data_IF_124347455293
#
_entry.id   IF_124347455293
#
_cell.length_a   1.000
_cell.length_b   1.000
_cell.length_c   1.000
_cell.angle_alpha   90.00
_cell.angle_beta   90.00
_cell.angle_gamma   90.00
#
_symmetry.space_group_name_H-M   'P 1'
#
loop_
_entity.id
_entity.type
_entity.pdbx_description
1 polymer ?
#
# COMPACT_ATOMS: atom_id res chain seq x y z
N UNK A 1 13.77 15.38 25.99
CA UNK A 1 12.35 14.27 25.51
C UNK A 1 11.64 14.21 26.37
N UNK A 2 10.55 14.11 27.25
CA UNK A 2 10.06 13.38 28.08
C UNK A 2 9.07 12.18 27.11
N UNK A 3 9.75 10.75 28.70
CA UNK A 3 8.76 9.91 28.45
C UNK A 3 6.86 10.09 27.71
N UNK A 4 6.43 11.14 28.27
CA UNK A 4 5.22 11.39 27.66
C UNK A 4 5.39 11.66 26.52
N UNK A 5 5.84 12.65 25.89
CA UNK A 5 6.26 12.87 24.68
C UNK A 5 6.88 11.43 23.43
N UNK A 6 7.42 11.08 24.09
CA UNK A 6 8.06 9.51 23.43
C UNK A 6 6.65 8.90 23.38
N UNK A 7 5.85 8.21 24.27
CA UNK A 7 5.03 7.66 24.31
C UNK A 7 3.33 8.23 23.19
N UNK A 8 3.48 9.48 23.35
CA UNK A 8 2.83 9.83 22.28
C UNK A 8 2.90 10.04 20.73
N UNK A 9 4.07 10.15 20.77
CA UNK A 9 4.85 10.35 19.40
C UNK A 9 4.44 8.57 18.78
N UNK A 10 5.20 7.73 19.67
CA UNK A 10 4.87 6.09 19.60
C UNK A 10 3.16 5.94 19.07
N UNK A 11 2.48 6.13 20.02
CA UNK A 11 1.09 6.20 19.67
C UNK A 11 0.71 6.95 17.98
N UNK A 12 1.01 7.69 18.15
CA UNK A 12 0.43 9.00 16.75
C UNK A 12 1.23 7.77 15.22
N UNK A 13 2.68 7.48 15.50
CA UNK A 13 3.07 6.42 14.58
C UNK A 13 2.09 5.15 14.29
N UNK A 14 1.72 4.64 15.37
CA UNK A 14 0.80 3.45 15.66
C UNK A 14 -0.31 3.19 14.68
N UNK A 15 -1.00 4.34 15.03
CA UNK A 15 -2.22 4.62 14.64
C UNK A 15 -1.86 5.40 13.06
N UNK A 16 -0.98 5.97 12.56
CA UNK A 16 -1.07 6.11 11.31
C UNK A 16 -0.35 4.49 10.50
N UNK A 17 0.47 3.89 10.89
CA UNK A 17 0.52 2.41 9.94
C UNK A 17 -0.53 1.36 9.72
N UNK A 18 -1.29 1.72 11.21
CA UNK A 18 -2.42 0.61 11.10
C UNK A 18 -3.90 0.67 9.74
N UNK A 19 -3.64 2.49 9.16
CA UNK A 19 -4.17 2.66 7.96
C UNK A 19 -3.25 2.26 6.63
N UNK A 20 -2.76 1.69 6.84
CA UNK A 20 -2.12 0.96 5.56
C UNK A 20 -2.58 -0.15 5.20
N UNK A 21 -3.08 -1.04 6.76
CA UNK A 21 -3.59 -2.15 6.45
C UNK A 21 -4.93 -2.16 6.87
N UNK A 22 -5.78 -1.40 7.30
CA UNK A 22 -7.03 -1.20 8.23
C UNK A 22 -7.79 0.03 7.58
N UNK A 23 -7.80 0.70 5.89
CA UNK A 23 -8.51 1.69 6.24
C UNK A 23 -9.86 1.55 6.02
N UNK A 24 -10.45 2.67 6.34
CA UNK A 24 -12.36 2.70 6.57
C UNK A 24 -12.23 3.19 4.52
N UNK A 25 -11.72 3.65 4.19
CA UNK A 25 -11.50 4.35 2.95
C UNK A 25 -10.07 4.20 1.94
N UNK A 26 -10.01 3.91 0.53
CA UNK A 26 -9.06 3.72 -0.38
C UNK A 26 -9.44 4.94 -1.27
N UNK A 27 -8.43 5.41 -1.91
CA UNK A 27 -8.27 6.13 -3.06
C UNK A 27 -7.33 5.45 -4.27
N UNK A 28 -7.85 5.15 -5.48
CA UNK A 28 -6.91 4.55 -6.41
C UNK A 28 -6.35 5.34 -7.60
N UNK A 29 -5.40 5.89 -7.64
CA UNK A 29 -5.00 6.69 -8.95
C UNK A 29 -4.48 5.28 -9.61
N UNK A 30 -4.91 5.53 -11.28
CA UNK A 30 -4.62 4.95 -12.43
C UNK A 30 -5.25 3.60 -12.69
N UNK A 31 -6.40 3.46 -11.70
CA UNK A 31 -7.42 2.44 -12.09
C UNK A 31 -8.89 2.55 -13.09
N UNK A 32 -8.46 2.15 -14.27
CA UNK A 32 -9.49 2.23 -15.56
C UNK A 32 -9.77 0.98 -16.07
N UNK A 33 -11.23 0.95 -16.74
CA UNK A 33 -11.85 -0.52 -17.42
C UNK A 33 -10.69 -0.48 -18.80
N UNK A 34 -9.36 -0.19 -18.76
CA UNK A 34 -8.89 -0.64 -20.13
C UNK A 34 -8.48 -2.30 -19.55
N UNK A 35 -8.30 -2.83 -20.91
CA UNK A 35 -7.85 -4.36 -20.39
C UNK A 35 -6.28 -4.19 -19.35
N UNK A 36 -6.00 -5.44 -18.89
CA UNK A 36 -5.32 -5.52 -18.05
C UNK A 36 -4.40 -4.27 -17.26
N UNK A 37 -5.49 -3.47 -16.87
CA UNK A 37 -5.42 -2.48 -15.80
C UNK A 37 -4.66 -2.40 -14.66
N UNK A 38 -3.58 -2.44 -13.92
CA UNK A 38 -3.51 -2.83 -13.16
C UNK A 38 -3.82 -2.40 -12.01
N UNK A 39 -4.44 -0.78 -11.80
CA UNK A 39 -5.39 -0.52 -10.54
C UNK A 39 -6.69 -1.21 -10.82
N UNK A 40 -7.13 -1.19 -12.05
CA UNK A 40 -8.20 -2.26 -12.01
C UNK A 40 -8.11 -3.50 -10.83
N UNK A 41 -7.29 -4.24 -11.25
CA UNK A 41 -6.96 -5.43 -10.49
C UNK A 41 -6.90 -5.59 -9.12
N UNK A 42 -6.04 -4.22 -8.58
CA UNK A 42 -6.98 -3.82 -7.32
C UNK A 42 -7.78 -3.77 -6.80
N UNK A 43 -8.75 -2.62 -7.76
CA UNK A 43 -10.16 -2.71 -7.29
C UNK A 43 -11.07 -4.17 -7.29
N UNK A 44 -10.88 -4.95 -8.67
CA UNK A 44 -10.96 -6.59 -8.19
C UNK A 44 -10.61 -7.30 -7.03
N UNK A 45 -9.71 -7.13 -6.53
CA UNK A 45 -9.04 -7.82 -5.41
C UNK A 45 -9.96 -7.19 -4.20
N UNK A 46 -10.00 -5.90 -3.84
CA UNK A 46 -11.15 -6.13 -2.91
C UNK A 46 -12.64 -5.99 -2.83
N UNK A 47 -13.19 -5.99 -4.31
CA UNK A 47 -14.01 -6.71 -4.30
C UNK A 47 -13.95 -8.16 -4.20
N UNK A 48 -13.63 -9.03 -4.99
CA UNK A 48 -13.73 -9.84 -5.16
C UNK A 48 -13.25 -11.20 -4.05
N UNK A 49 -12.36 -10.85 -3.67
CA UNK A 49 -11.30 -11.54 -3.24
C UNK A 49 -10.94 -11.37 -1.75
N UNK A 50 -11.08 -10.30 -1.19
CA UNK A 50 -10.76 -9.81 0.16
C UNK A 50 -12.73 -9.38 1.00
N UNK A 51 -13.39 -9.07 0.27
CA UNK A 51 -15.05 -8.61 0.12
C UNK A 51 -14.79 -7.54 1.55
N UNK A 52 -13.53 -6.29 0.62
CA UNK A 52 -13.56 -5.18 1.65
C UNK A 52 -14.86 -4.78 1.88
N UNK A 53 -14.86 -4.28 3.18
CA UNK A 53 -16.04 -3.48 3.60
C UNK A 53 -15.98 -1.71 3.86
N UNK A 54 -14.59 -1.15 3.28
CA UNK A 54 -14.62 -0.02 3.36
C UNK A 54 -15.22 0.57 2.30
N UNK A 55 -15.00 1.98 1.96
CA UNK A 55 -14.92 2.82 0.93
C UNK A 55 -13.83 2.54 -0.40
N UNK A 56 -14.41 1.98 -1.24
CA UNK A 56 -12.93 2.11 -2.45
C UNK A 56 -13.30 3.09 -3.47
N UNK A 57 -12.62 3.85 -3.85
CA UNK A 57 -12.97 4.79 -4.81
C UNK A 57 -11.55 5.50 -5.73
N UNK A 58 -12.01 5.21 -7.36
CA UNK A 58 -10.73 5.75 -8.38
C UNK A 58 -10.73 7.12 -8.72
N UNK A 59 -9.69 7.43 -9.03
CA UNK A 59 -9.94 8.67 -9.90
C UNK A 59 -9.07 8.38 -11.17
N UNK A 60 -9.81 8.71 -12.33
CA UNK A 60 -9.71 8.17 -13.81
C UNK A 60 -9.93 9.65 -14.45
N UNK A 61 -9.32 9.67 -15.88
CA UNK A 61 -10.10 10.92 -16.60
C UNK A 61 -11.50 10.66 -17.04
N UNK A 62 -12.20 9.25 -17.05
CA UNK A 62 -13.49 9.77 -18.00
C UNK A 62 -14.69 9.43 -16.34
N UNK A 63 -13.84 9.58 -14.88
CA UNK A 63 -15.06 9.27 -14.09
C UNK A 63 -15.22 8.56 -13.76
N UNK A 64 -14.96 7.17 -13.96
CA UNK A 64 -15.75 6.14 -14.47
C UNK A 64 -15.63 5.01 -13.46
N UNK A 65 -16.63 4.28 -12.69
CA UNK A 65 -16.52 3.17 -12.09
C UNK A 65 -15.59 2.07 -12.86
N UNK A 66 -14.94 1.60 -11.46
CA UNK A 66 -14.24 0.18 -11.94
C UNK A 66 -13.77 -0.94 -10.67
N UNK A 67 -15.40 -1.95 -11.17
CA UNK A 67 -14.76 -2.91 -10.48
C UNK A 67 -15.39 -3.07 -8.85
N UNK A 68 -16.46 -2.34 -8.99
CA UNK A 68 -16.97 -2.16 -7.70
C UNK A 68 -16.34 -0.61 -6.96
N UNK A 69 -15.39 -0.08 -7.16
CA UNK A 69 -15.24 1.02 -6.74
C UNK A 69 -15.48 2.31 -7.79
N UNK A 70 -15.88 2.95 -6.87
CA UNK A 70 -16.84 4.78 -7.31
C UNK A 70 -16.01 5.11 -8.27
N UNK A 71 -16.02 5.66 -9.23
CA UNK A 71 -15.11 6.85 -10.08
C UNK A 71 -15.17 8.36 -9.60
N UNK A 72 -14.18 8.74 -9.99
CA UNK A 72 -14.54 10.29 -9.95
C UNK A 72 -13.28 10.87 -10.77
N UNK A 73 -13.87 12.46 -11.48
CA UNK A 73 -12.33 12.37 -12.72
C UNK A 73 -11.15 13.16 -11.30
N UNK A 74 -11.47 14.01 -10.33
CA UNK A 74 -10.86 14.69 -9.86
C UNK A 74 -10.64 13.98 -7.89
N UNK A 75 -9.68 14.31 -7.05
CA UNK A 75 -9.73 14.06 -5.51
C UNK A 75 -10.86 14.45 -5.29
N UNK A 76 -10.93 16.06 -5.31
CA UNK A 76 -11.72 17.06 -4.98
C UNK A 76 -12.79 16.73 -5.08
N UNK A 77 -13.45 15.91 -6.70
CA UNK A 77 -14.78 15.58 -6.40
C UNK A 77 -15.41 14.36 -5.18
N UNK A 78 -14.37 13.60 -4.70
CA UNK A 78 -14.87 12.98 -3.29
C UNK A 78 -14.77 13.87 -2.31
N UNK A 79 -16.36 13.72 -1.77
CA UNK A 79 -16.80 14.29 -0.51
C UNK A 79 -15.96 13.84 0.64
N UNK A 80 -15.70 12.62 0.87
CA UNK A 80 -15.50 11.82 2.17
C UNK A 80 -13.97 11.85 2.28
N UNK A 81 -14.14 11.95 3.32
CA UNK A 81 -12.61 11.33 4.13
C UNK A 81 -11.75 10.18 3.55
N UNK A 82 -10.31 10.27 3.63
CA UNK A 82 -9.97 9.16 2.54
C UNK A 82 -8.43 9.05 3.73
N UNK A 83 -8.73 7.73 4.03
CA UNK A 83 -7.43 6.98 4.77
C UNK A 83 -6.36 6.74 4.20
N UNK A 84 -6.57 6.23 2.95
CA UNK A 84 -4.90 5.40 2.29
C UNK A 84 -5.74 5.74 0.77
N UNK A 85 -4.02 6.56 0.65
CA UNK A 85 -4.28 6.53 -1.08
C UNK A 85 -3.43 5.96 -1.96
N UNK A 86 -3.57 4.85 -3.31
CA UNK A 86 -2.39 3.54 -3.59
C UNK A 86 -2.42 4.68 -5.63
N UNK A 87 -1.08 4.24 -5.63
CA UNK A 87 -1.34 5.08 -6.51
C UNK A 87 -0.19 4.20 -7.66
N UNK A 88 -0.65 4.12 -8.65
CA UNK A 88 -0.27 3.47 -9.86
C UNK A 88 -0.56 3.69 -11.54
N UNK A 89 0.38 5.05 -11.46
CA UNK A 89 0.31 6.07 -12.36
C UNK A 89 1.99 6.22 -13.28
N UNK A 90 2.15 6.69 -14.25
CA UNK A 90 3.75 7.12 -14.77
C UNK A 90 4.01 7.49 -13.11
N UNK A 91 4.97 7.56 -13.29
CA UNK A 91 5.86 8.50 -12.24
C UNK A 91 5.87 9.82 -11.93
N UNK A 92 6.34 10.15 -13.86
CA UNK A 92 6.58 11.52 -14.02
C UNK A 92 5.01 12.18 -13.25
N UNK A 93 3.80 12.06 -12.87
CA UNK A 93 2.78 12.54 -12.36
C UNK A 93 2.60 12.71 -10.72
N UNK A 94 3.29 11.29 -10.81
CA UNK A 94 3.62 11.08 -8.74
C UNK A 94 3.51 12.60 -8.08
N UNK A 95 4.71 13.85 -8.00
CA UNK A 95 4.90 14.58 -7.56
C UNK A 95 3.49 15.22 -7.09
N UNK A 96 2.30 15.64 -8.86
CA UNK A 96 1.47 16.27 -8.40
C UNK A 96 0.39 15.15 -7.40
N UNK A 97 0.07 14.52 -7.65
CA UNK A 97 -0.74 13.16 -6.66
C UNK A 97 -0.39 13.51 -5.24
N UNK A 98 0.75 13.95 -5.13
CA UNK A 98 1.51 13.80 -3.22
C UNK A 98 0.92 15.24 -2.90
N UNK A 99 1.27 16.06 -3.53
CA UNK A 99 0.63 16.87 -3.42
C UNK A 99 -0.91 17.54 -3.17
N UNK A 100 -1.66 16.89 -3.63
CA UNK A 100 -2.99 16.88 -3.81
C UNK A 100 -3.25 16.07 -2.86
N UNK A 101 -2.95 14.74 -2.50
CA UNK A 101 -3.07 14.01 -1.26
C UNK A 101 -2.89 14.84 -0.08
N UNK A 102 -1.72 15.63 0.21
CA UNK A 102 -1.29 16.38 1.20
C UNK A 102 -2.48 17.51 1.49
N UNK A 103 -2.94 18.48 0.61
CA UNK A 103 -3.85 19.17 0.55
C UNK A 103 -4.90 18.79 1.40
N UNK A 104 -5.27 17.70 0.41
CA UNK A 104 -6.62 16.91 0.91
C UNK A 104 -6.88 16.55 2.46
N UNK A 105 -5.49 16.59 3.71
CA UNK A 105 -5.34 15.30 4.29
C UNK A 105 -5.07 13.97 4.31
N UNK A 106 -5.13 13.20 3.07
CA UNK A 106 -4.22 12.15 3.39
C UNK A 106 -3.14 11.54 3.90
N UNK A 107 -2.98 11.03 4.66
CA UNK A 107 -1.92 10.99 5.27
C UNK A 107 -1.02 9.25 4.88
N UNK A 108 -1.14 8.54 4.37
CA UNK A 108 -1.11 7.84 4.41
C UNK A 108 -1.03 7.28 2.53
N UNK A 109 0.02 7.14 1.84
CA UNK A 109 0.29 7.04 0.71
C UNK A 109 1.12 5.29 0.25
N UNK A 110 0.30 4.41 -0.28
CA UNK A 110 1.10 3.63 -1.23
C UNK A 110 1.70 3.58 -2.60
N UNK A 111 2.91 3.71 -3.01
CA UNK A 111 3.26 4.04 -4.37
C UNK A 111 3.88 2.45 -4.90
N UNK A 112 2.92 1.81 -5.91
CA UNK A 112 3.38 0.85 -6.53
C UNK A 112 4.29 1.44 -8.00
N UNK A 113 3.78 1.82 -8.47
CA UNK A 113 4.58 2.62 -9.92
C UNK A 113 6.06 2.46 -9.63
N UNK A 114 6.42 1.99 -10.32
CA UNK A 114 8.28 1.77 -11.06
C UNK A 114 8.45 3.50 -11.45
N UNK A 115 9.65 3.67 -11.75
CA UNK A 115 10.20 4.54 -12.78
C UNK A 115 11.14 5.47 -11.74
N UNK A 116 11.44 5.00 -10.18
CA UNK A 116 12.09 5.82 -9.38
C UNK A 116 14.11 5.74 -8.84
N UNK A 117 14.73 5.66 -7.80
CA UNK A 117 15.63 5.69 -8.01
C UNK A 117 16.59 4.23 -8.36
N UNK A 118 15.25 3.19 -8.28
CA UNK A 118 16.27 1.99 -9.37
C UNK A 118 16.01 2.37 -11.29
N UNK A 119 15.67 3.60 -11.27
CA UNK A 119 15.56 3.80 -13.05
C UNK A 119 17.35 4.79 -12.95
N UNK A 120 18.45 5.00 -12.14
CA UNK A 120 19.06 5.67 -11.90
C UNK A 120 18.93 7.34 -11.69
N UNK A 121 19.73 8.28 -12.11
CA UNK A 121 19.57 9.81 -11.28
C UNK A 121 18.48 10.19 -11.35
N UNK A 122 18.15 10.45 -12.85
CA UNK A 122 16.61 10.58 -13.05
C UNK A 122 15.46 10.57 -12.07
N UNK A 123 15.11 9.18 -12.30
CA UNK A 123 14.60 8.59 -10.83
C UNK A 123 14.98 8.92 -10.13
N UNK A 124 15.92 8.90 -9.38
CA UNK A 124 16.21 9.31 -8.21
C UNK A 124 15.93 10.74 -7.14
N UNK A 125 16.21 11.71 -8.68
CA UNK A 125 15.69 13.17 -8.36
C UNK A 125 13.99 13.68 -8.02
N UNK A 126 13.56 12.42 -8.74
CA UNK A 126 11.70 12.53 -9.31
C UNK A 126 11.27 11.68 -7.48
N UNK A 127 12.27 10.61 -6.97
CA UNK A 127 12.26 10.17 -5.80
C UNK A 127 12.33 11.14 -4.53
N UNK A 128 13.23 11.99 -4.54
CA UNK A 128 13.70 13.41 -4.08
C UNK A 128 12.75 14.04 -3.40
N UNK A 129 12.28 14.27 -4.95
CA UNK A 129 10.84 15.05 -4.66
C UNK A 129 9.63 14.84 -4.26
N UNK A 130 9.18 13.59 -4.11
CA UNK A 130 8.05 12.38 -3.62
C UNK A 130 7.97 12.69 -2.17
N UNK A 131 10.20 12.65 -1.96
CA UNK A 131 10.06 12.25 -0.59
C UNK A 131 9.86 13.73 0.17
N UNK A 132 10.35 15.07 -0.23
CA UNK A 132 10.35 16.42 0.46
C UNK A 132 8.83 16.51 0.44
N UNK A 133 8.41 16.35 -0.58
CA UNK A 133 6.50 16.89 -0.74
C UNK A 133 5.59 15.70 0.87
N UNK A 134 5.91 14.60 0.63
CA UNK A 134 5.87 13.99 1.91
C UNK A 134 6.16 14.63 3.14
N UNK A 135 7.59 14.86 3.36
CA UNK A 135 7.81 15.18 4.42
C UNK A 135 6.66 16.37 4.87
N UNK A 136 7.20 17.54 3.86
CA UNK A 136 6.31 19.04 3.94
C UNK A 136 4.40 18.98 4.44
N UNK A 137 3.54 17.42 3.78
CA UNK A 137 2.35 17.32 3.76
C UNK A 137 2.18 15.92 5.00
N UNK A 138 3.50 15.54 5.98
CA UNK A 138 3.63 14.69 6.37
C UNK A 138 2.44 13.46 6.63
N UNK A 139 3.20 12.65 5.38
CA UNK A 139 2.74 12.13 4.67
C UNK A 139 3.44 10.57 4.86
N UNK A 140 2.77 9.49 5.06
CA UNK A 140 4.21 8.07 4.88
C UNK A 140 4.23 7.60 3.89
N UNK A 141 5.12 7.11 3.94
CA UNK A 141 5.11 6.46 2.24
C UNK A 141 5.32 5.03 2.20
N UNK A 142 4.81 3.76 1.40
CA UNK A 142 5.15 2.68 1.18
C UNK A 142 5.61 2.61 -0.05
N UNK A 143 6.57 2.33 -0.61
CA UNK A 143 7.61 2.34 -1.86
C UNK A 143 8.42 3.30 -1.92
N UNK A 144 8.18 4.15 -3.02
CA UNK A 144 7.67 3.46 -4.67
C UNK A 144 8.11 1.75 -5.64
N UNK A 145 7.76 1.48 -6.05
CA UNK A 145 7.97 0.58 -6.66
C UNK A 145 8.19 -0.81 -5.89
N UNK A 146 6.62 -1.03 -5.26
CA UNK A 146 6.72 -2.17 -4.72
C UNK A 146 4.69 -2.81 -5.03
N UNK A 147 4.06 -4.10 -4.39
CA UNK A 147 3.22 -4.70 -4.98
C UNK A 147 2.12 -4.31 -3.51
N UNK A 148 2.43 -3.51 -3.09
CA UNK A 148 1.84 -3.42 -1.75
C UNK A 148 1.26 -3.86 -0.63
N UNK A 149 0.18 -4.20 -0.19
CA UNK A 149 0.18 -4.53 1.18
C UNK A 149 -1.33 -5.85 1.27
N UNK A 150 -1.02 -6.85 1.93
CA UNK A 150 -2.28 -7.68 2.56
C UNK A 150 -2.11 -7.88 3.89
N UNK A 151 -3.54 -7.66 4.34
CA UNK A 151 -3.82 -8.17 6.04
C UNK A 151 -4.74 -9.18 5.55
N UNK A 152 -4.95 -10.52 6.02
CA UNK A 152 -5.82 -11.74 5.90
C UNK A 152 -7.16 -11.30 6.98
N UNK A 153 -6.74 -10.64 7.95
CA UNK A 153 -7.52 -10.50 9.27
C UNK A 153 -8.86 -9.23 9.09
N UNK A 154 -7.93 -8.32 8.47
CA UNK A 154 -8.87 -7.09 8.19
C UNK A 154 -9.04 -6.87 6.85
N UNK A 155 -9.17 -8.19 5.95
CA UNK A 155 -9.68 -8.47 5.14
C UNK A 155 -9.72 -7.20 3.66
N UNK A 156 -7.81 -6.85 3.88
CA UNK A 156 -7.81 -5.50 3.13
C UNK A 156 -6.69 -6.08 2.39
N UNK A 157 -6.45 -5.84 1.13
CA UNK A 157 -5.90 -6.18 -0.03
C UNK A 157 -5.53 -5.54 -1.10
N UNK A 158 -4.30 -4.42 -1.37
CA UNK A 158 -4.58 -3.75 -2.03
C UNK A 158 -2.84 -3.99 -3.22
N UNK A 159 -2.53 -5.33 -3.54
CA UNK A 159 -1.57 -6.03 -4.43
C UNK A 159 -2.41 -6.28 -5.59
N UNK A 160 -1.52 -5.36 -6.97
CA UNK A 160 -1.97 -5.51 -7.75
C UNK A 160 -1.61 -7.46 -8.22
N UNK A 161 -2.38 -7.82 -9.58
CA UNK A 161 -1.85 -9.27 -10.14
C UNK A 161 -2.22 -10.51 -8.89
N UNK A 162 -2.55 -9.87 -7.97
CA UNK A 162 -3.20 -11.00 -6.46
C UNK A 162 -4.50 -11.58 -7.19
N UNK A 163 -5.20 -11.32 -7.82
CA UNK A 163 -6.81 -12.23 -7.79
C UNK A 163 -7.12 -13.23 -7.81
N UNK A 164 -6.09 -13.88 -7.84
CA UNK A 164 -5.99 -15.51 -8.26
C UNK A 164 -5.35 -16.17 -6.34
N UNK A 165 -4.30 -15.37 -6.17
CA UNK A 165 -3.53 -15.50 -4.94
C UNK A 165 -4.35 -15.56 -3.89
N UNK A 166 -4.33 -14.36 -3.61
CA UNK A 166 -5.44 -14.10 -2.48
C UNK A 166 -6.31 -14.71 -1.84
N UNK A 167 -7.38 -14.72 -2.53
CA UNK A 167 -9.09 -15.72 -2.20
C UNK A 167 -8.42 -17.10 -1.60
N UNK A 168 -7.18 -17.88 -2.15
CA UNK A 168 -6.43 -18.83 -1.40
C UNK A 168 -5.67 -18.25 0.20
N UNK A 169 -5.35 -17.42 0.06
CA UNK A 169 -4.56 -16.60 1.03
C UNK A 169 -5.52 -16.62 2.13
N UNK A 170 -6.37 -16.06 1.90
CA UNK A 170 -7.51 -15.26 2.65
C UNK A 170 -8.43 -16.65 3.72
N UNK A 171 -8.16 -17.55 3.35
CA UNK A 171 -8.67 -18.82 3.88
C UNK A 171 -7.82 -19.95 4.70
N UNK A 172 -6.49 -19.14 4.67
CA UNK A 172 -5.54 -19.69 5.80
C UNK A 172 -4.69 -18.52 6.84
N UNK A 173 -5.94 -18.00 7.47
CA UNK A 173 -5.47 -17.07 8.80
C UNK A 173 -4.31 -17.92 9.58
N UNK A 174 -3.50 -16.33 9.68
CA UNK A 174 -2.70 -17.17 10.56
C UNK A 174 -1.72 -15.87 11.57
N UNK A 175 -0.56 -16.60 12.24
CA UNK A 175 -0.12 -15.48 12.70
C UNK A 175 1.57 -14.86 12.64
N UNK A 176 1.93 -15.43 11.26
CA UNK A 176 3.06 -15.05 10.24
C UNK A 176 3.26 -13.57 9.54
N UNK A 177 4.00 -12.59 9.61
CA UNK A 177 3.49 -11.63 8.78
C UNK A 177 5.00 -11.73 8.50
N UNK A 178 5.25 -10.91 6.96
CA UNK A 178 6.11 -10.94 5.84
C UNK A 178 6.57 -9.49 5.31
N UNK A 179 7.36 -9.13 5.61
CA UNK A 179 8.33 -7.90 4.71
C UNK A 179 9.37 -8.21 3.89
N UNK A 180 8.68 -7.65 2.33
CA UNK A 180 9.40 -8.23 1.35
C UNK A 180 9.71 -7.39 0.85
N UNK A 181 10.72 -7.28 0.17
CA UNK A 181 11.38 -5.93 -0.86
C UNK A 181 11.18 -6.06 -2.28
N UNK A 182 11.27 -7.36 -3.05
CA UNK A 182 10.78 -7.30 -4.30
C UNK A 182 9.23 -7.98 -4.21
N UNK A 183 8.66 -7.71 -5.60
CA UNK A 183 7.04 -7.77 -5.69
C UNK A 183 7.41 -9.26 -6.15
N UNK A 184 8.25 -9.73 -7.03
CA UNK A 184 8.60 -11.70 -7.41
C UNK A 184 8.86 -11.76 -6.79
N UNK A 185 9.82 -11.38 -5.53
CA UNK A 185 9.46 -12.46 -4.55
C UNK A 185 8.23 -12.71 -3.13
N UNK A 186 7.97 -11.97 -3.17
CA UNK A 186 6.19 -11.27 -2.58
C UNK A 186 5.49 -12.71 -3.52
N UNK A 187 4.92 -12.41 -4.85
CA UNK A 187 4.70 -13.63 -5.58
C UNK A 187 4.69 -15.33 -5.27
N UNK A 188 6.29 -15.35 -5.36
CA UNK A 188 6.78 -16.64 -5.01
C UNK A 188 6.73 -16.89 -3.60
N UNK A 189 6.46 -16.26 -2.63
CA UNK A 189 6.53 -16.58 -1.12
C UNK A 189 4.76 -16.77 -1.18
N UNK A 190 3.75 -16.27 -1.51
CA UNK A 190 2.12 -16.57 -1.81
C UNK A 190 1.98 -17.75 -1.90
N UNK A 191 2.59 -18.26 -3.76
CA UNK A 191 2.20 -19.52 -3.89
C UNK A 191 2.99 -20.39 -2.70
N UNK A 192 4.34 -20.28 -2.53
CA UNK A 192 4.79 -21.57 -1.62
C UNK A 192 3.32 -21.61 -0.20
N UNK A 193 3.52 -20.37 0.22
CA UNK A 193 2.29 -20.04 1.76
C UNK A 193 1.02 -21.15 1.05
N UNK A 194 0.69 -21.17 -0.12
CA UNK A 194 -0.61 -22.03 -0.27
C UNK A 194 -0.64 -23.11 -0.62
N UNK A 195 0.79 -23.87 -1.21
CA UNK A 195 1.01 -25.57 -1.06
C UNK A 195 1.53 -25.72 -0.15
N UNK A 196 2.29 -25.25 0.95
CA UNK A 196 2.30 -25.51 2.66
C UNK A 196 1.37 -25.71 3.42
N UNK A 197 0.06 -24.98 2.94
CA UNK A 197 -0.18 -24.43 3.95
C UNK A 197 -0.28 -23.97 5.36
N UNK A 198 0.63 -22.76 5.00
CA UNK A 198 0.49 -21.71 6.22
C UNK A 198 0.25 -20.61 6.44
N UNK A 199 -0.37 -20.68 7.51
CA UNK A 199 -0.96 -19.23 7.80
C UNK A 199 -0.60 -17.66 7.90
N UNK A 200 -1.27 -17.33 7.19
CA UNK A 200 -1.14 -15.61 6.96
C UNK A 200 -1.81 -14.43 8.08
N UNK A 201 -0.54 -13.83 8.31
CA UNK A 201 -1.32 -12.58 9.14
C UNK A 201 -1.27 -11.24 7.91
N UNK A 202 -0.11 -11.19 7.49
CA UNK A 202 0.20 -9.62 6.74
C UNK A 202 1.13 -10.26 6.11
N UNK A 203 1.02 -9.31 4.81
CA UNK A 203 2.26 -9.23 3.95
C UNK A 203 1.75 -8.02 3.61
N UNK A 204 3.47 -7.44 3.37
CA UNK A 204 3.94 -5.60 2.58
C UNK A 204 5.10 -5.92 1.82
N UNK A 205 4.87 -5.12 0.54
CA UNK A 205 6.29 -5.44 -0.48
C UNK A 205 7.07 -3.55 0.32
N UNK A 206 7.83 -3.66 0.61
CA UNK A 206 8.74 -2.18 0.69
C UNK A 206 9.21 -1.76 -0.41
N UNK A 207 9.29 -2.05 -1.50
CA UNK A 207 9.96 -1.41 -2.90
C UNK A 207 11.21 -0.77 -2.36
N UNK A 208 11.24 0.29 -2.86
CA UNK A 208 12.23 0.88 -3.15
C UNK A 208 13.21 1.40 -1.11
N UNK A 209 11.60 1.54 -0.20
CA UNK A 209 11.45 2.35 0.98
C UNK A 209 12.73 3.63 1.25
N UNK A 210 11.04 4.43 0.26
CA UNK A 210 11.82 5.71 0.53
C UNK A 210 11.54 6.93 1.83
N UNK A 211 10.77 6.11 2.69
CA UNK A 211 9.66 6.45 3.57
C UNK A 211 9.89 5.57 4.57
N UNK A 212 8.61 4.76 4.75
CA UNK A 212 8.47 3.74 5.82
C UNK A 212 9.23 2.43 5.26
N UNK A 213 10.23 1.94 6.54
CA UNK A 213 11.11 0.89 6.46
C UNK A 213 11.02 -0.18 7.40
N UNK A 214 11.49 -1.00 7.55
CA UNK A 214 11.46 -2.50 7.93
C UNK A 214 11.39 -2.38 9.56
N UNK A 215 11.96 -1.39 9.89
CA UNK A 215 11.55 -0.91 11.99
C UNK A 215 10.26 -0.15 12.21
N UNK A 216 9.32 0.14 11.03
CA UNK A 216 8.33 0.83 11.33
C UNK A 216 7.31 -0.08 11.31
N UNK A 217 7.47 -1.24 10.36
CA UNK A 217 6.48 -2.52 10.08
C UNK A 217 7.49 -3.49 11.54
N UNK A 218 7.85 -3.39 12.09
CA UNK A 218 8.51 -4.50 12.94
C UNK A 218 7.84 -3.80 14.44
N UNK A 219 7.58 -2.90 14.50
CA UNK A 219 6.96 -1.85 15.47
C UNK A 219 5.65 -2.08 15.76
N UNK A 220 5.04 -1.82 14.36
CA UNK A 220 3.21 -1.86 13.95
C UNK A 220 3.02 -3.56 14.70
N UNK A 221 3.80 -4.66 13.88
CA UNK A 221 3.53 -5.94 13.93
C UNK A 221 3.45 -6.15 15.47
N UNK A 222 4.54 -5.84 16.30
CA UNK A 222 4.37 -5.69 17.62
C UNK A 222 3.41 -5.43 18.11
N UNK A 223 2.15 -4.99 17.79
CA UNK A 223 1.07 -4.85 18.37
C UNK A 223 -0.39 -5.24 18.03
N UNK A 224 0.23 -6.20 17.50
CA UNK A 224 -0.84 -7.12 16.44
C UNK A 224 -1.08 -8.25 17.04
N UNK A 225 -1.52 -9.64 16.37
CA UNK A 225 -1.35 -10.93 16.95
C UNK A 225 -0.46 -11.47 15.57
N UNK A 226 0.46 -10.84 15.50
CA UNK A 226 1.70 -11.17 14.68
C UNK A 226 2.59 -11.88 15.76
N UNK A 227 2.69 -13.32 15.81
CA UNK A 227 4.25 -14.05 16.73
C UNK A 227 5.80 -14.21 15.67
N UNK A 228 5.61 -14.15 14.13
CA UNK A 228 6.80 -14.34 13.43
C UNK A 228 6.40 -13.17 12.69
N UNK A 229 8.05 -12.72 12.28
CA UNK A 229 8.39 -11.55 11.21
C UNK A 229 9.03 -12.71 9.98
N UNK A 230 8.91 -12.50 9.21
CA UNK A 230 9.96 -13.30 8.31
C UNK A 230 9.82 -12.33 7.16
N UNK A 231 11.65 -11.47 6.93
CA UNK A 231 11.88 -10.68 6.96
C UNK A 231 12.72 -10.98 5.38
N UNK A 232 12.55 -10.67 4.14
CA UNK A 232 13.18 -11.25 2.73
C UNK A 232 13.67 -10.11 1.96
N UNK A 233 15.00 -9.42 2.42
CA UNK A 233 15.28 -8.06 1.76
C UNK A 233 16.33 -8.25 -0.01
N UNK A 234 16.64 -7.88 -0.78
CA UNK A 234 17.37 -7.60 -1.73
C UNK A 234 19.00 -7.60 -1.30
N UNK A 235 19.41 -9.09 -2.11
CA UNK A 235 20.96 -8.92 -1.81
C UNK A 235 21.79 -7.66 -2.24
N UNK A 236 22.67 -6.92 -1.42
CA UNK A 236 23.66 -5.64 -2.84
C UNK A 236 24.53 -6.71 -2.85
N UNK A 237 24.72 -6.45 -4.45
CA UNK A 237 26.07 -7.09 -4.95
C UNK A 237 26.73 -6.25 -5.49
#
# INVERSE_FOLDING_TARGET
MSMLQAAANQIETVVNMDKFFNPSSVVIFGASNAKFNLGAMICKTLKDAVDYQGRAYVVNRAGEDVDGAKGFKTLEDIQDDIDLAVIITPASVIPGLIQKCGERGIRNVIIESSGFSEKGEEGKNLQDEINRLARFYQIRIIGPNCLGVLDIHRRFCCMYGAEEIVPLLVQQPGTVSYILQSGGVAELVAERLIEDIMGVNKMVCIGNKSDVDEADFIDYFSTDNTEVICKIGRAHV
#
